data_IF_968278914979
#
_entry.id   IF_968278914979
#
_cell.length_a   1.000
_cell.length_b   1.000
_cell.length_c   1.000
_cell.angle_alpha   90.00
_cell.angle_beta   90.00
_cell.angle_gamma   90.00
#
_symmetry.space_group_name_H-M   'P 1'
#
loop_
_entity.id
_entity.type
_entity.pdbx_description
1 polymer ?
#
# COMPACT_ATOMS: atom_id res chain seq x y z
N UNK A 1 15.42 -8.11 20.80
CA UNK A 1 15.85 -7.61 19.86
C UNK A 1 14.55 -6.64 18.69
N UNK A 2 14.64 -5.82 17.96
CA UNK A 2 13.56 -4.68 17.73
C UNK A 2 12.79 -5.59 16.54
N UNK A 3 11.97 -5.41 16.28
CA UNK A 3 10.45 -6.34 15.37
C UNK A 3 10.95 -4.86 13.96
N UNK A 4 10.92 -5.75 12.86
CA UNK A 4 10.96 -5.07 11.74
C UNK A 4 9.45 -4.20 11.61
N UNK A 5 9.82 -2.89 11.50
CA UNK A 5 8.29 -1.85 11.24
C UNK A 5 7.86 -1.88 9.66
N UNK A 6 6.57 -2.84 9.63
CA UNK A 6 5.53 -2.46 8.04
C UNK A 6 4.86 -1.06 7.65
N UNK A 7 5.18 -0.05 7.35
CA UNK A 7 4.21 0.97 6.94
C UNK A 7 3.21 0.40 5.53
N UNK A 8 2.04 0.29 5.86
CA UNK A 8 1.18 -0.06 4.82
C UNK A 8 0.33 1.08 3.94
N UNK A 9 0.21 0.97 2.84
CA UNK A 9 -0.67 2.16 2.26
C UNK A 9 -1.75 1.70 1.11
N UNK A 10 -2.89 2.11 0.88
CA UNK A 10 -4.04 2.29 0.29
C UNK A 10 -4.47 3.15 -0.13
N UNK A 11 -4.92 3.20 -1.67
CA UNK A 11 -6.57 3.75 -1.95
C UNK A 11 -7.46 3.95 -0.93
N UNK A 12 -8.54 4.93 -0.82
CA UNK A 12 -9.91 4.83 -0.26
C UNK A 12 -10.63 3.99 -1.35
N UNK A 13 -12.17 3.75 -0.79
CA UNK A 13 -13.14 2.98 -1.73
C UNK A 13 -13.38 3.53 -3.47
N UNK A 14 -13.24 4.55 -3.24
CA UNK A 14 -12.98 5.26 -4.97
C UNK A 14 -12.03 5.74 -5.61
N UNK A 15 -10.72 4.87 -5.14
CA UNK A 15 -9.46 4.71 -5.82
C UNK A 15 -8.66 6.33 -5.31
N UNK A 16 -8.83 6.67 -4.71
CA UNK A 16 -7.96 7.91 -4.23
C UNK A 16 -6.74 7.73 -3.17
N UNK A 17 -5.37 7.73 -3.32
CA UNK A 17 -4.56 7.92 -2.12
C UNK A 17 -4.57 8.96 -1.46
N UNK A 18 -4.58 8.85 -0.21
CA UNK A 18 -4.56 9.87 0.79
C UNK A 18 -3.20 10.80 0.49
N UNK A 19 -2.92 11.78 0.71
CA UNK A 19 -1.23 12.01 0.64
C UNK A 19 -0.72 12.68 -1.09
N UNK A 20 -1.30 12.61 -1.92
CA UNK A 20 -1.32 11.81 -3.68
C UNK A 20 -1.82 13.28 -4.37
N UNK A 21 -1.47 14.05 -4.92
CA UNK A 21 -2.19 14.88 -5.79
C UNK A 21 -1.44 14.78 -7.30
N UNK A 22 -2.11 13.82 -8.02
CA UNK A 22 -1.87 13.52 -9.46
C UNK A 22 -2.97 12.60 -10.07
N UNK A 23 -2.82 13.10 -11.42
CA UNK A 23 -3.91 12.57 -12.38
C UNK A 23 -3.90 11.31 -12.51
N UNK A 24 -4.90 10.42 -12.05
CA UNK A 24 -4.99 8.76 -12.53
C UNK A 24 -5.38 8.61 -11.19
N UNK A 25 -4.90 9.31 -10.04
CA UNK A 25 -5.30 8.55 -8.58
C UNK A 25 -7.15 8.97 -8.00
N UNK A 26 -7.77 8.94 -9.11
CA UNK A 26 -9.03 8.97 -8.74
C UNK A 26 -9.15 10.42 -8.26
N UNK A 27 -8.41 11.39 -8.08
CA UNK A 27 -8.12 13.09 -8.00
C UNK A 27 -7.65 13.68 -9.11
N UNK A 28 -7.80 15.18 -9.49
CA UNK A 28 -7.19 16.32 -10.36
C UNK A 28 -5.44 16.24 -9.65
N UNK A 29 -4.63 16.28 -10.63
CA UNK A 29 -3.81 16.90 -10.35
C UNK A 29 -3.52 18.28 -10.02
N UNK A 30 -4.69 19.36 -9.56
CA UNK A 30 -4.47 20.33 -9.27
C UNK A 30 -5.26 20.38 -7.81
N UNK A 31 -6.00 19.18 -7.09
CA UNK A 31 -6.55 19.29 -5.85
C UNK A 31 -5.30 18.99 -4.86
N UNK A 32 -4.80 20.22 -4.40
CA UNK A 32 -3.78 20.30 -3.53
C UNK A 32 -4.33 19.51 -2.18
N UNK A 33 -5.78 19.53 -1.84
CA UNK A 33 -6.55 19.65 -0.19
C UNK A 33 -6.37 17.78 0.06
N UNK A 34 -5.96 17.24 -0.84
CA UNK A 34 -5.72 15.93 -0.39
C UNK A 34 -4.26 15.61 0.06
N UNK A 35 -3.17 16.69 -0.58
CA UNK A 35 -2.04 16.31 0.42
C UNK A 35 -1.66 16.08 1.81
N UNK A 36 -3.44 17.20 2.31
CA UNK A 36 -2.98 16.78 3.96
C UNK A 36 -3.57 15.71 4.35
N UNK A 37 -3.95 14.84 3.58
CA UNK A 37 -5.39 13.51 4.06
C UNK A 37 -3.77 12.46 4.54
N UNK A 38 -4.85 11.69 5.30
CA UNK A 38 -3.25 10.51 5.82
C UNK A 38 -3.96 9.15 6.03
N UNK A 39 -5.80 9.13 5.22
CA UNK A 39 -6.12 8.50 5.75
C UNK A 39 -5.60 6.76 4.71
N UNK A 40 -5.83 5.82 5.00
CA UNK A 40 -5.63 4.02 4.05
C UNK A 40 -3.86 4.17 4.35
N UNK A 41 -3.86 4.82 5.20
CA UNK A 41 -1.79 4.65 5.80
C UNK A 41 -1.86 4.08 7.74
N UNK A 42 -0.75 2.99 7.88
CA UNK A 42 -0.73 2.68 8.71
C UNK A 42 0.71 2.38 9.09
N UNK A 43 1.30 2.23 10.15
CA UNK A 43 2.69 2.11 10.67
C UNK A 43 2.70 1.09 12.02
N UNK A 44 2.82 -0.38 11.33
CA UNK A 44 3.37 -1.07 12.63
C UNK A 44 4.17 -1.98 13.09
N UNK A 45 4.96 -2.21 14.48
CA UNK A 45 5.74 -3.36 14.11
C UNK A 45 5.12 -4.45 14.62
N UNK A 46 6.21 -5.45 14.13
CA UNK A 46 5.58 -6.73 13.84
C UNK A 46 5.97 -7.00 16.15
N UNK A 47 5.25 -8.31 15.99
CA UNK A 47 5.27 -8.89 17.77
C UNK A 47 6.38 -9.80 17.58
N UNK A 48 6.66 -10.78 19.01
CA UNK A 48 7.92 -11.68 18.88
C UNK A 48 7.22 -12.50 17.80
N UNK A 49 6.35 -12.64 17.22
CA UNK A 49 6.56 -13.96 16.01
C UNK A 49 6.38 -13.54 15.21
N UNK A 50 7.18 -12.22 15.06
CA UNK A 50 6.98 -11.66 13.55
C UNK A 50 5.44 -11.32 12.79
N UNK A 51 4.31 -11.34 13.73
CA UNK A 51 3.41 -11.22 13.43
C UNK A 51 2.75 -9.57 13.48
N UNK A 52 1.87 -8.77 12.54
CA UNK A 52 1.40 -7.87 12.72
C UNK A 52 -0.31 -7.80 12.38
N UNK A 53 -0.72 -7.02 12.80
CA UNK A 53 -2.60 -6.75 11.92
C UNK A 53 -3.02 -5.37 12.41
N UNK A 54 -3.52 -5.12 10.91
CA UNK A 54 -4.11 -3.61 10.45
C UNK A 54 -5.26 -3.88 10.42
N UNK A 55 -6.53 -3.23 10.74
CA UNK A 55 -7.66 -2.95 10.54
C UNK A 55 -8.17 -1.78 9.81
N UNK A 56 -8.61 -2.07 8.12
CA UNK A 56 -9.06 -0.98 7.80
C UNK A 56 -9.95 -1.51 6.43
N UNK A 57 -10.40 -0.54 5.43
CA UNK A 57 -11.76 -0.77 4.82
C UNK A 57 -10.93 -1.68 3.52
N UNK A 58 -11.78 -2.24 2.97
CA UNK A 58 -10.89 -2.75 1.53
C UNK A 58 -10.60 -2.18 0.73
N UNK A 59 -9.17 -1.83 0.00
CA UNK A 59 -9.59 -0.89 -0.66
C UNK A 59 -9.78 -0.69 -2.20
N UNK A 60 -9.95 0.55 -2.28
CA UNK A 60 -10.73 0.56 -4.05
C UNK A 60 -9.98 0.16 -5.27
N UNK A 61 -10.45 0.54 -6.46
CA UNK A 61 -9.19 0.39 -7.63
C UNK A 61 -9.14 2.22 -8.45
N UNK A 62 -8.06 2.23 -9.14
CA UNK A 62 -7.85 2.94 -9.53
C UNK A 62 -7.49 2.71 -11.28
N UNK A 63 -7.40 3.88 -11.78
CA UNK A 63 -7.51 3.78 -13.64
C UNK A 63 -5.95 2.84 -13.86
N UNK A 64 -5.40 1.94 -14.52
CA UNK A 64 -4.76 1.05 -15.05
C UNK A 64 -3.72 0.07 -13.90
N UNK A 65 -4.72 0.07 -12.29
CA UNK A 65 -3.97 -0.58 -11.30
C UNK A 65 -5.05 -1.61 -11.10
N UNK A 66 -4.77 -2.63 -10.70
CA UNK A 66 -5.79 -3.79 -9.78
C UNK A 66 -5.73 -3.63 -8.03
N UNK A 67 -7.10 -3.59 -7.53
CA UNK A 67 -7.05 -3.49 -6.10
C UNK A 67 -5.82 -3.86 -5.16
N UNK A 68 -5.12 -3.17 -4.32
CA UNK A 68 -3.94 -3.63 -4.04
C UNK A 68 -3.80 -2.92 -2.31
N UNK A 69 -2.52 -2.98 -1.67
CA UNK A 69 -2.00 -3.01 -0.97
C UNK A 69 -0.43 -2.63 -0.90
N UNK A 70 0.26 -1.31 -0.66
CA UNK A 70 1.38 -1.38 -0.75
C UNK A 70 1.86 -1.58 0.67
N UNK A 71 3.13 -2.75 0.74
CA UNK A 71 3.47 -2.71 1.96
C UNK A 71 5.19 -2.40 1.74
N UNK A 72 5.51 -1.91 3.00
CA UNK A 72 7.13 -1.99 3.20
C UNK A 72 7.58 -2.44 4.62
N UNK A 73 9.15 -2.79 4.70
CA UNK A 73 9.35 -3.28 5.43
C UNK A 73 10.69 -2.77 5.95
N UNK A 74 10.90 -2.11 7.09
CA UNK A 74 12.04 -1.26 7.35
C UNK A 74 12.97 -2.02 8.69
N UNK A 75 14.28 -2.96 8.29
CA UNK A 75 15.13 -3.63 9.23
C UNK A 75 14.90 -2.87 10.78
N UNK A 76 14.75 -3.97 11.83
CA UNK A 76 14.70 -3.41 12.97
C UNK A 76 16.29 -2.43 13.63
N UNK A 77 16.01 -1.45 14.05
CA UNK A 77 17.16 -0.50 14.45
C UNK A 77 17.22 0.77 13.25
N UNK A 78 16.96 0.71 12.38
CA UNK A 78 16.80 1.58 11.19
C UNK A 78 15.92 2.76 11.34
N UNK A 79 14.95 2.63 12.73
CA UNK A 79 13.81 3.57 12.48
C UNK A 79 13.67 3.89 14.12
N UNK A 80 12.83 4.78 14.26
CA UNK A 80 12.49 5.25 15.94
C UNK A 80 11.24 5.96 15.33
N UNK A 81 10.14 5.54 16.57
CA UNK A 81 9.06 6.32 16.62
C UNK A 81 9.16 7.81 16.90
N UNK A 82 7.87 8.46 17.20
CA UNK A 82 8.56 9.78 17.56
C UNK A 82 7.30 10.22 18.22
N UNK A 83 7.37 11.20 19.40
CA UNK A 83 6.02 11.44 20.21
C UNK A 83 5.27 12.13 19.55
N UNK A 84 4.59 12.32 18.38
CA UNK A 84 3.71 12.98 16.82
C UNK A 84 2.91 11.83 16.34
N UNK A 85 3.58 10.28 17.06
CA UNK A 85 3.13 9.25 15.91
C UNK A 85 3.85 8.88 14.26
N UNK A 86 4.62 9.35 13.98
CA UNK A 86 5.51 9.20 13.21
C UNK A 86 6.96 8.80 13.22
N UNK A 87 7.52 8.55 12.44
CA UNK A 87 8.86 7.99 12.10
C UNK A 87 9.69 8.92 11.72
N UNK A 88 11.10 8.46 12.50
CA UNK A 88 12.35 9.43 11.61
C UNK A 88 13.12 7.87 11.41
N UNK A 89 13.60 7.75 10.74
CA UNK A 89 14.66 7.01 9.69
C UNK A 89 13.58 6.75 9.12
N UNK A 90 14.15 4.80 8.40
CA UNK A 90 13.25 4.65 7.12
C UNK A 90 13.74 4.44 6.16
N UNK A 91 14.36 5.36 5.78
CA UNK A 91 15.04 5.12 4.45
C UNK A 91 16.28 3.78 4.05
N UNK A 92 16.21 3.16 4.94
CA UNK A 92 16.69 1.58 4.86
C UNK A 92 15.67 1.00 4.78
N UNK A 93 15.16 -0.09 3.43
CA UNK A 93 13.82 -0.59 3.66
C UNK A 93 14.42 -2.32 2.96
N UNK A 94 14.12 -3.21 3.85
CA UNK A 94 14.05 -4.48 3.33
C UNK A 94 13.16 -5.07 2.50
N UNK A 95 12.33 -4.78 1.87
CA UNK A 95 11.34 -5.24 1.31
C UNK A 95 10.18 -4.19 0.60
N UNK A 96 9.50 -3.92 -0.39
CA UNK A 96 8.80 -3.43 -0.98
C UNK A 96 8.07 -4.55 -1.83
N UNK A 97 6.61 -4.41 -1.41
CA UNK A 97 5.70 -5.16 -2.05
C UNK A 97 4.42 -4.71 -2.49
N UNK A 98 3.50 -5.14 -2.94
CA UNK A 98 2.10 -5.44 -3.18
C UNK A 98 1.27 -6.68 -2.92
N UNK A 99 0.27 -6.53 -1.96
CA UNK A 99 -0.90 -7.64 -1.64
C UNK A 99 -1.53 -7.26 -2.63
N UNK A 100 -2.33 -8.32 -3.36
CA UNK A 100 -3.51 -8.59 -4.10
C UNK A 100 -4.87 -9.39 -3.29
N UNK A 101 -5.73 -9.46 -4.22
CA UNK A 101 -6.83 -10.19 -3.71
C UNK A 101 -7.68 -10.82 -4.90
N UNK A 102 -7.79 -11.73 -4.86
CA UNK A 102 -8.94 -12.89 -5.30
C UNK A 102 -9.66 -11.81 -6.06
N UNK A 103 -9.75 -12.46 -7.53
CA UNK A 103 -10.60 -11.36 -8.48
C UNK A 103 -12.49 -11.84 -7.87
N UNK A 104 -12.42 -13.09 -7.60
CA UNK A 104 -13.70 -12.80 -7.15
C UNK A 104 -14.16 -12.14 -5.92
N UNK A 105 -13.37 -11.75 -5.24
CA UNK A 105 -13.48 -10.97 -4.02
C UNK A 105 -13.76 -9.65 -4.46
N UNK A 106 -12.92 -9.16 -4.70
CA UNK A 106 -12.63 -7.66 -5.99
C UNK A 106 -13.96 -7.73 -6.47
N UNK A 107 -14.58 -8.29 -7.10
CA UNK A 107 -16.35 -8.36 -8.04
C UNK A 107 -16.57 -8.20 -6.67
N UNK A 108 -17.00 -8.86 -5.78
CA UNK A 108 -17.99 -9.23 -4.76
C UNK A 108 -17.98 -7.77 -4.01
N UNK A 109 -17.12 -6.85 -3.71
CA UNK A 109 -16.63 -5.93 -2.78
C UNK A 109 -16.94 -4.78 -3.94
N UNK A 110 -16.29 -4.79 -5.15
CA UNK A 110 -17.05 -3.65 -6.51
C UNK A 110 -18.50 -3.05 -6.36
N UNK A 111 -19.25 -4.58 -6.43
CA UNK A 111 -20.51 -4.59 -6.14
C UNK A 111 -21.58 -3.81 -5.06
N UNK A 112 -20.81 -3.27 -3.69
CA UNK A 112 -21.41 -2.62 -2.77
C UNK A 112 -21.29 -1.01 -2.66
N UNK A 113 -21.66 -0.41 -1.88
CA UNK A 113 -21.39 0.87 -1.51
C UNK A 113 -20.54 1.12 -0.39
N UNK A 114 -19.49 2.23 -0.55
CA UNK A 114 -19.29 2.92 -1.48
C UNK A 114 -18.53 2.58 -2.72
N UNK A 115 -18.18 1.29 -2.89
CA UNK A 115 -17.05 0.92 -3.65
C UNK A 115 -17.97 1.14 -5.47
N UNK A 116 -19.56 0.56 -5.34
CA UNK A 116 -20.20 0.54 -6.60
C UNK A 116 -20.03 2.32 -7.14
N UNK A 117 -19.79 3.21 -6.34
CA UNK A 117 -19.80 4.71 -7.05
C UNK A 117 -18.75 4.79 -7.73
N UNK A 118 -17.45 4.16 -7.35
CA UNK A 118 -16.45 4.55 -8.05
C UNK A 118 -16.90 4.01 -9.45
N UNK A 119 -16.42 5.14 -10.33
CA UNK A 119 -16.75 5.39 -11.72
C UNK A 119 -14.99 5.33 -12.66
N UNK A 120 -13.97 5.38 -11.74
CA UNK A 120 -13.04 4.52 -12.99
C UNK A 120 -13.30 3.16 -13.30
N UNK A 121 -12.15 2.96 -14.29
CA UNK A 121 -12.30 1.76 -15.12
C UNK A 121 -11.62 0.45 -14.04
N UNK A 122 -12.26 -0.51 -13.69
CA UNK A 122 -11.50 -1.45 -13.17
C UNK A 122 -10.72 -2.30 -14.40
N UNK A 123 -9.41 -2.10 -13.81
CA UNK A 123 -8.23 -3.07 -14.05
C UNK A 123 -8.59 -4.57 -13.58
N UNK A 124 -8.46 -5.64 -14.41
CA UNK A 124 -8.07 -6.89 -13.97
C UNK A 124 -6.92 -7.53 -12.97
N UNK A 125 -6.82 -8.57 -12.42
CA UNK A 125 -5.69 -8.68 -12.10
C UNK A 125 -4.74 -9.14 -12.71
N UNK A 126 -5.14 -10.17 -13.83
CA UNK A 126 -5.10 -10.52 -14.92
C UNK A 126 -4.28 -9.90 -16.13
N UNK A 127 -4.57 -8.41 -15.79
CA UNK A 127 -4.18 -6.96 -16.75
C UNK A 127 -3.50 -6.25 -16.18
N UNK A 128 -3.04 -6.11 -14.95
CA UNK A 128 -1.90 -5.48 -14.01
C UNK A 128 -0.65 -6.34 -14.17
N UNK A 129 0.05 -5.47 -14.78
CA UNK A 129 1.29 -5.85 -15.08
C UNK A 129 2.31 -5.75 -13.84
N UNK A 130 1.86 -5.04 -12.79
CA UNK A 130 2.78 -5.28 -11.45
C UNK A 130 2.36 -6.44 -10.81
N UNK A 131 0.84 -6.91 -10.55
CA UNK A 131 0.48 -8.33 -10.22
C UNK A 131 1.06 -9.25 -10.89
N UNK A 132 1.15 -9.74 -12.86
CA UNK A 132 1.57 -10.31 -12.88
C UNK A 132 3.50 -10.50 -12.98
N UNK A 133 4.07 -9.43 -12.74
CA UNK A 133 5.03 -9.00 -12.17
C UNK A 133 5.83 -9.60 -10.70
N UNK A 134 5.32 -9.50 -9.58
CA UNK A 134 4.95 -9.97 -8.58
C UNK A 134 4.80 -11.64 -8.12
N UNK A 135 3.96 -11.83 -9.35
CA UNK A 135 3.12 -13.42 -9.51
C UNK A 135 4.33 -14.31 -10.19
N UNK A 136 5.36 -13.54 -10.63
CA UNK A 136 6.47 -14.42 -11.62
C UNK A 136 7.22 -14.57 -10.17
N UNK A 137 7.57 -14.15 -9.13
CA UNK A 137 8.14 -14.03 -7.85
C UNK A 137 8.20 -15.11 -6.95
N UNK A 138 6.46 -14.35 -6.20
CA UNK A 138 6.17 -14.85 -4.98
C UNK A 138 4.99 -15.15 -5.29
N UNK A 139 4.12 -15.34 -4.45
CA UNK A 139 2.42 -15.54 -4.40
C UNK A 139 2.14 -14.23 -3.32
N UNK A 140 1.55 -13.29 -4.30
CA UNK A 140 1.29 -11.89 -3.61
C UNK A 140 -0.09 -11.99 -3.37
N UNK A 141 -1.20 -12.67 -3.32
CA UNK A 141 -2.45 -12.59 -3.34
C UNK A 141 -2.68 -13.17 -1.76
N UNK A 142 -3.65 -12.51 -1.01
CA UNK A 142 -3.95 -13.08 0.47
C UNK A 142 -5.00 -13.59 0.47
N UNK A 143 -4.84 -14.49 1.31
CA UNK A 143 -6.34 -15.81 1.65
C UNK A 143 -7.01 -15.07 2.60
N UNK A 144 -8.32 -15.20 2.68
CA UNK A 144 -8.95 -14.88 3.00
C UNK A 144 -10.41 -15.57 3.64
N UNK A 145 -11.00 -14.98 4.32
CA UNK A 145 -12.48 -15.57 5.03
C UNK A 145 -13.53 -14.28 4.98
N UNK A 146 -15.25 -14.71 5.05
CA UNK A 146 -16.30 -13.58 5.32
C UNK A 146 -16.02 -13.70 6.83
N UNK A 147 -16.44 -12.56 7.24
CA UNK A 147 -16.80 -12.29 8.87
C UNK A 147 -18.20 -12.34 9.48
N UNK A 148 -18.94 -12.98 7.97
CA UNK A 148 -20.53 -13.18 7.93
C UNK A 148 -20.72 -13.57 6.80
N UNK A 149 -22.29 -13.23 6.16
CA UNK A 149 -22.24 -13.96 4.97
C UNK A 149 -22.16 -13.26 3.69
N UNK A 150 -21.94 -11.79 3.84
CA UNK A 150 -21.34 -10.99 3.09
C UNK A 150 -19.90 -10.25 2.80
N UNK A 151 -19.47 -9.59 2.16
CA UNK A 151 -18.14 -9.21 1.84
C UNK A 151 -18.40 -7.81 2.96
N UNK A 152 -19.99 -7.40 3.32
CA UNK A 152 -19.78 -5.96 4.02
C UNK A 152 -19.72 -6.18 5.50
N UNK A 153 -20.33 -7.27 5.99
CA UNK A 153 -20.26 -7.99 7.97
C UNK A 153 -18.56 -7.86 7.57
N UNK A 154 -17.85 -7.99 6.72
CA UNK A 154 -16.48 -8.29 6.97
C UNK A 154 -15.42 -9.35 6.46
N UNK A 155 -14.36 -8.99 6.33
CA UNK A 155 -12.85 -9.78 5.90
C UNK A 155 -11.91 -9.69 6.17
N UNK A 156 -11.69 -10.94 6.67
CA UNK A 156 -10.56 -11.21 7.44
C UNK A 156 -9.50 -11.87 6.60
N UNK A 157 -8.13 -11.01 6.20
CA UNK A 157 -7.33 -11.78 5.34
C UNK A 157 -5.83 -12.02 5.96
N UNK A 158 -5.26 -12.74 5.73
CA UNK A 158 -4.12 -12.92 6.09
C UNK A 158 -2.98 -13.35 4.95
N UNK A 159 -1.67 -13.26 5.39
CA UNK A 159 -0.50 -13.75 3.79
C UNK A 159 0.63 -14.00 4.84
N UNK A 160 1.81 -14.71 4.34
CA UNK A 160 3.30 -15.26 4.88
C UNK A 160 4.09 -14.29 3.70
N UNK A 161 4.54 -13.38 4.31
CA UNK A 161 5.91 -12.58 3.52
C UNK A 161 7.29 -12.79 3.81
N UNK A 162 7.87 -13.79 3.55
CA UNK A 162 9.40 -13.86 3.36
C UNK A 162 9.98 -12.39 3.02
N UNK A 163 10.98 -12.11 4.22
CA UNK A 163 12.03 -11.13 4.19
C UNK A 163 13.13 -11.36 4.29
N UNK A 164 14.18 -10.68 3.06
CA UNK A 164 15.61 -10.61 3.19
C UNK A 164 16.16 -9.71 4.40
N UNK A 165 16.23 -9.74 5.59
CA UNK A 165 16.46 -8.91 6.55
C UNK A 165 17.86 -8.15 6.93
N UNK A 166 18.78 -8.26 5.95
CA UNK A 166 19.83 -7.88 5.64
C UNK A 166 20.22 -7.24 4.12
N UNK A 167 18.86 -7.23 3.38
CA UNK A 167 18.93 -6.41 2.05
C UNK A 167 18.15 -5.24 2.72
N UNK A 168 18.96 -4.13 1.81
CA UNK A 168 18.89 -2.53 1.88
C UNK A 168 18.43 -1.64 0.54
N UNK A 169 17.35 -1.12 0.60
CA UNK A 169 16.73 -0.43 -0.70
C UNK A 169 17.17 0.88 -0.70
N UNK A 170 17.02 1.89 -1.04
CA UNK A 170 16.51 2.97 -0.92
C UNK A 170 15.64 3.23 -1.48
N UNK A 171 14.22 4.38 -0.98
CA UNK A 171 13.24 3.61 -1.45
C UNK A 171 12.67 5.52 -1.53
N UNK A 172 12.48 6.20 -3.20
CA UNK A 172 11.67 7.36 -3.37
C UNK A 172 10.45 7.25 -3.47
N UNK A 173 10.24 8.00 -1.86
CA UNK A 173 8.42 8.11 -2.27
C UNK A 173 7.62 9.38 -2.65
N UNK A 174 6.51 9.43 -3.04
CA UNK A 174 5.84 9.83 -4.09
C UNK A 174 4.92 11.50 -3.57
N UNK A 175 5.58 11.53 -1.88
CA UNK A 175 5.03 12.31 -1.14
C UNK A 175 5.53 12.11 0.43
N UNK A 176 5.75 13.66 0.39
CA UNK A 176 6.16 13.75 2.21
C UNK A 176 5.38 14.06 2.93
N UNK A 177 5.44 13.91 4.77
CA UNK A 177 4.45 14.82 5.11
C UNK A 177 5.17 15.12 6.56
N UNK A 178 5.27 16.71 6.46
CA UNK A 178 6.18 17.12 7.60
C UNK A 178 5.35 17.69 8.37
N UNK A 179 5.84 18.45 9.51
CA UNK A 179 5.08 19.16 10.65
C UNK A 179 5.03 20.20 10.29
N UNK A 180 4.85 21.06 8.85
CA UNK A 180 3.89 21.49 8.51
C UNK A 180 3.30 21.51 7.26
N UNK A 181 2.76 20.50 7.39
CA UNK A 181 1.73 19.67 6.46
C UNK A 181 2.52 18.74 5.06
N UNK A 182 1.70 18.26 4.22
CA UNK A 182 1.82 17.29 2.85
C UNK A 182 2.69 18.33 2.15
N UNK A 183 3.50 17.48 1.29
CA UNK A 183 4.13 17.76 0.07
C UNK A 183 4.47 17.08 -0.95
N UNK A 184 4.03 17.12 -2.32
CA UNK A 184 4.46 15.89 -3.20
C UNK A 184 6.11 15.64 -3.33
N UNK A 185 6.59 15.10 -3.71
CA UNK A 185 7.95 14.93 -3.66
C UNK A 185 8.12 15.01 -5.73
N UNK A 186 8.74 15.99 -6.04
CA UNK A 186 9.38 16.07 -7.27
C UNK A 186 10.07 15.16 -8.09
N UNK A 187 11.03 14.13 -7.60
CA UNK A 187 11.90 13.25 -7.60
C UNK A 187 11.07 11.92 -7.48
N UNK A 188 9.80 12.08 -6.68
CA UNK A 188 8.95 10.74 -6.62
C UNK A 188 8.53 9.83 -7.55
N UNK A 189 8.02 8.22 -7.55
CA UNK A 189 6.75 7.97 -8.94
C UNK A 189 5.49 8.66 -8.75
N UNK A 190 5.17 8.53 -9.49
CA UNK A 190 3.84 9.05 -10.12
C UNK A 190 2.66 8.22 -10.05
N UNK A 191 1.21 8.86 -10.01
CA UNK A 191 0.51 8.05 -9.04
C UNK A 191 0.48 5.82 -9.63
N UNK A 192 0.68 6.00 -11.02
CA UNK A 192 0.98 4.99 -10.94
C UNK A 192 2.62 4.15 -11.30
N UNK A 193 3.17 4.50 -10.07
CA UNK A 193 4.51 3.77 -10.20
C UNK A 193 4.61 2.66 -9.42
N UNK A 194 4.95 1.56 -10.28
CA UNK A 194 6.09 0.56 -9.64
C UNK A 194 6.88 0.60 -8.46
N UNK A 195 6.32 -0.56 -7.46
CA UNK A 195 7.44 -0.45 -6.50
C UNK A 195 8.79 -0.16 -7.39
N UNK A 196 9.78 0.36 -6.62
CA UNK A 196 10.95 0.85 -7.24
C UNK A 196 11.92 -0.35 -7.30
N UNK A 197 11.70 -0.75 -9.17
CA UNK A 197 12.11 -2.15 -9.51
C UNK A 197 13.99 -2.79 -8.78
N UNK A 198 13.88 -3.50 -8.85
CA UNK A 198 15.05 -3.82 -8.55
C UNK A 198 16.30 -3.60 -9.53
N UNK A 199 17.02 -2.39 -9.20
CA UNK A 199 17.95 -1.81 -10.12
C UNK A 199 19.07 -2.65 -9.43
N UNK A 200 19.51 -3.80 -9.42
CA UNK A 200 21.00 -3.91 -9.20
C UNK A 200 22.28 -3.09 -9.77
N UNK A 201 22.47 -1.83 -9.25
CA UNK A 201 22.89 -0.67 -9.16
C UNK A 201 23.33 -0.14 -8.51
N UNK A 202 24.88 0.05 -7.98
CA UNK A 202 25.62 0.86 -7.82
C UNK A 202 25.52 2.30 -7.33
N UNK A 203 25.44 2.94 -6.21
CA UNK A 203 25.94 3.83 -6.16
C UNK A 203 25.18 4.55 -4.86
#
# INVERSE_FOLDING_TARGET
HANPLLPHRHCNATGVYSGVSASGNGDSATDTSNLNATYGRGIQATDSDGVLQFQSIFPGHYTGRTTHIHIAAHPAGTWSLLPNGTISGGGSTAHVGQLFFDQDLIYAVEAEAPYSENGQTLTLNAEDGIMEGEAGEVDPVVEYVLLGDEVKDGIFSWIAVGIDPTANYTVTPAAYYSADGGYANADGPGAGGAPPSEASGSA
#
